data_IF_048728878217
#
_entry.id   IF_048728878217
#
_cell.length_a   1.000
_cell.length_b   1.000
_cell.length_c   1.000
_cell.angle_alpha   90.00
_cell.angle_beta   90.00
_cell.angle_gamma   90.00
#
_symmetry.space_group_name_H-M   'P 1'
#
loop_
_entity.id
_entity.type
_entity.pdbx_description
1 polymer ?
#
# COMPACT_ATOMS: atom_id res chain seq x y z
N UNK A 1 -2.42 7.95 9.56
CA UNK A 1 -3.31 6.84 8.36
C UNK A 1 -2.16 6.43 7.62
N UNK A 2 -2.36 5.28 6.83
CA UNK A 2 -1.30 4.49 6.80
C UNK A 2 -2.08 3.22 4.93
N UNK A 3 -1.30 3.17 4.00
CA UNK A 3 -1.52 2.45 3.17
C UNK A 3 -0.09 1.65 2.69
N UNK A 4 -0.54 0.52 2.30
CA UNK A 4 0.54 -0.66 1.50
C UNK A 4 -0.36 -0.34 0.09
N UNK A 5 0.55 0.30 -0.35
CA UNK A 5 0.58 -0.58 -1.80
C UNK A 5 1.52 -1.60 -2.19
N UNK A 6 1.37 -2.54 -3.21
CA UNK A 6 1.85 -3.59 -3.84
C UNK A 6 2.08 -3.73 -5.11
N UNK A 7 3.25 -4.12 -5.64
CA UNK A 7 3.63 -3.98 -7.14
C UNK A 7 3.22 -5.11 -7.12
N UNK A 8 2.96 -4.82 -8.65
CA UNK A 8 2.36 -6.08 -9.64
C UNK A 8 2.99 -6.59 -10.81
N UNK A 9 2.84 -7.33 -11.18
CA UNK A 9 3.44 -8.76 -12.18
C UNK A 9 3.89 -7.34 -13.13
N UNK A 10 3.03 -6.37 -13.63
CA UNK A 10 2.96 -6.10 -14.89
C UNK A 10 3.99 -4.67 -14.15
N UNK A 11 4.49 -4.12 -13.34
CA UNK A 11 5.12 -3.30 -12.49
C UNK A 11 4.36 -1.75 -11.83
N UNK A 12 3.14 -2.24 -11.80
CA UNK A 12 1.94 -1.25 -11.68
C UNK A 12 1.90 -1.46 -9.96
N UNK A 13 1.17 -0.20 -9.25
CA UNK A 13 1.24 -0.24 -7.83
C UNK A 13 -0.58 -0.23 -7.66
N UNK A 14 -0.92 -1.37 -6.66
CA UNK A 14 -2.02 -0.83 -6.32
C UNK A 14 -2.31 -0.95 -4.54
N UNK A 15 -3.12 0.17 -4.18
CA UNK A 15 -3.65 -0.20 -2.47
C UNK A 15 -4.08 -0.96 -2.36
N UNK A 16 -3.39 -1.72 -1.30
CA UNK A 16 -4.03 -3.35 -0.96
C UNK A 16 -4.74 -3.33 0.20
N UNK A 17 -4.17 -2.67 1.32
CA UNK A 17 -4.24 -2.32 2.58
C UNK A 17 -3.99 -0.80 3.23
N UNK A 18 -5.13 -0.27 4.30
CA UNK A 18 -5.52 0.81 4.33
C UNK A 18 -5.44 0.95 5.82
N UNK A 19 -5.28 2.08 6.52
CA UNK A 19 -5.38 2.20 7.99
C UNK A 19 -5.73 3.58 8.13
N UNK A 20 -7.02 4.08 8.95
CA UNK A 20 -7.34 5.63 8.83
C UNK A 20 -8.24 5.84 7.14
N UNK A 21 -8.04 7.39 7.65
CA UNK A 21 -8.38 8.25 6.47
C UNK A 21 -7.27 8.48 5.84
N UNK A 22 -7.08 7.31 5.02
CA UNK A 22 -5.68 7.44 3.67
C UNK A 22 -6.21 8.72 2.77
N UNK A 23 -5.38 9.39 2.45
CA UNK A 23 -5.96 10.59 1.03
C UNK A 23 -5.66 9.68 -0.25
N UNK A 24 -6.24 9.49 -1.34
CA UNK A 24 -5.83 8.96 -2.46
C UNK A 24 -4.84 9.80 -3.29
N UNK A 25 -3.95 9.41 -3.90
CA UNK A 25 -2.74 9.58 -4.61
C UNK A 25 -2.92 10.39 -5.93
N UNK A 26 -4.33 10.44 -6.38
CA UNK A 26 -5.17 11.06 -7.50
C UNK A 26 -5.96 12.11 -6.98
N UNK A 27 -6.17 12.75 -7.65
CA UNK A 27 -7.26 13.98 -7.60
C UNK A 27 -8.88 12.77 -7.21
N UNK A 28 -9.69 12.93 -5.95
CA UNK A 28 -11.03 12.59 -6.80
C UNK A 28 -11.98 12.95 -7.42
N UNK A 29 -12.79 12.46 -8.00
CA UNK A 29 -13.87 13.03 -8.79
C UNK A 29 -14.89 13.28 -8.24
N UNK A 30 -15.17 12.44 -6.95
CA UNK A 30 -16.30 12.12 -6.15
C UNK A 30 -15.99 13.30 -4.88
N UNK A 31 -17.09 13.87 -3.94
CA UNK A 31 -16.83 14.24 -3.03
C UNK A 31 -17.11 13.22 -1.45
N UNK A 32 -16.63 12.98 -0.67
CA UNK A 32 -16.74 11.83 0.48
C UNK A 32 -18.11 12.58 1.29
N UNK A 33 -18.38 11.11 1.80
CA UNK A 33 -19.99 11.69 2.33
C UNK A 33 -19.67 11.92 4.14
N UNK A 34 -20.41 12.20 4.41
CA UNK A 34 -20.31 12.73 6.01
C UNK A 34 -20.32 11.69 7.03
N UNK A 35 -20.80 10.56 6.61
CA UNK A 35 -20.47 9.57 8.03
C UNK A 35 -19.04 8.36 7.53
N UNK A 36 -18.01 8.64 9.07
CA UNK A 36 -16.89 8.37 8.89
C UNK A 36 -16.75 6.53 8.51
N UNK A 37 -17.36 5.57 8.71
CA UNK A 37 -17.13 4.74 8.43
C UNK A 37 -18.01 4.70 7.35
N UNK A 38 -18.66 5.35 6.70
CA UNK A 38 -18.51 5.33 4.42
C UNK A 38 -18.03 5.89 3.72
N UNK A 39 -17.15 6.93 4.74
CA UNK A 39 -15.70 7.45 4.36
C UNK A 39 -14.77 6.51 4.11
N UNK A 40 -14.71 6.09 5.18
CA UNK A 40 -13.25 4.75 5.01
C UNK A 40 -13.30 3.82 3.71
N UNK A 41 -14.38 3.09 4.14
CA UNK A 41 -14.99 2.37 2.88
C UNK A 41 -14.93 2.63 1.36
N UNK A 42 -15.11 4.29 1.48
CA UNK A 42 -15.48 4.63 0.38
C UNK A 42 -13.80 4.69 -0.06
N UNK A 43 -12.78 5.43 0.76
CA UNK A 43 -11.74 5.57 0.44
C UNK A 43 -10.67 4.24 -0.07
N UNK A 44 -11.03 3.21 0.66
CA UNK A 44 -10.17 1.88 0.84
C UNK A 44 -10.50 1.42 -0.69
N UNK A 45 -12.03 1.64 -1.38
CA UNK A 45 -12.43 1.08 -2.18
C UNK A 45 -11.90 2.16 -3.88
N UNK A 46 -11.51 3.14 -3.21
CA UNK A 46 -10.79 4.15 -4.86
C UNK A 46 -9.10 3.46 -4.28
N UNK A 47 -8.83 3.32 -3.48
CA UNK A 47 -7.23 3.09 -3.44
C UNK A 47 -7.34 1.85 -3.53
N UNK A 48 -7.94 0.52 -3.65
CA UNK A 48 -7.90 -0.50 -4.29
C UNK A 48 -7.88 -0.52 -5.77
N UNK A 49 -8.63 0.68 -6.28
CA UNK A 49 -9.10 0.71 -7.90
C UNK A 49 -8.21 1.60 -8.38
N UNK A 50 -7.25 2.62 -7.75
CA UNK A 50 -5.78 3.18 -8.07
C UNK A 50 -5.40 2.30 -8.29
N UNK A 51 -4.83 2.30 -9.67
CA UNK A 51 -3.22 1.51 -10.21
C UNK A 51 -2.55 2.71 -10.32
N UNK A 52 -1.34 3.02 -9.98
CA UNK A 52 -0.33 3.70 -10.36
C UNK A 52 0.85 3.51 -10.96
N UNK A 53 1.33 4.01 -11.95
CA UNK A 53 2.52 3.30 -12.95
C UNK A 53 3.37 3.20 -11.76
N UNK A 54 5.17 2.72 -12.13
CA UNK A 54 6.35 3.02 -11.83
C UNK A 54 6.80 4.27 -12.18
N UNK A 55 7.35 5.19 -11.36
CA UNK A 55 7.80 6.39 -11.71
C UNK A 55 6.90 7.55 -11.26
N UNK A 56 5.19 7.49 -11.24
CA UNK A 56 4.10 7.91 -11.28
C UNK A 56 3.87 8.35 -9.65
N UNK A 57 4.05 9.61 -9.52
CA UNK A 57 4.10 10.12 -7.99
C UNK A 57 5.30 10.42 -7.19
N UNK A 58 5.12 10.19 -6.10
CA UNK A 58 5.98 9.58 -4.93
C UNK A 58 5.84 8.22 -4.95
N UNK A 59 4.94 7.59 -4.70
CA UNK A 59 4.80 6.34 -4.78
C UNK A 59 5.71 5.32 -5.35
N UNK A 60 5.43 5.71 -6.76
CA UNK A 60 5.72 5.63 -8.39
C UNK A 60 7.38 6.05 -8.16
N UNK A 61 7.66 6.88 -7.84
CA UNK A 61 9.09 7.11 -7.62
C UNK A 61 9.91 6.26 -6.71
N UNK A 62 9.19 5.55 -5.96
CA UNK A 62 9.71 5.19 -4.50
C UNK A 62 10.02 3.58 -4.64
N UNK A 63 8.95 3.24 -5.83
CA UNK A 63 9.08 1.48 -6.14
C UNK A 63 10.06 2.03 -7.35
N UNK A 64 10.25 2.93 -7.84
CA UNK A 64 11.57 2.58 -8.71
C UNK A 64 12.62 2.62 -8.41
N UNK A 65 13.22 3.76 -7.59
CA UNK A 65 14.27 3.89 -7.18
C UNK A 65 14.94 2.96 -5.66
N UNK A 66 14.16 2.87 -5.46
CA UNK A 66 14.18 1.96 -3.72
C UNK A 66 14.69 2.80 -2.68
N UNK A 67 14.42 3.74 -2.99
CA UNK A 67 14.79 4.53 -1.94
C UNK A 67 14.07 5.50 -1.35
N UNK A 68 13.33 5.81 -0.05
CA UNK A 68 12.68 6.12 1.15
C UNK A 68 12.07 7.68 0.72
N UNK A 69 11.08 8.29 0.53
CA UNK A 69 11.08 9.74 0.93
C UNK A 69 10.39 10.28 2.17
N UNK A 70 10.73 11.51 2.90
CA UNK A 70 10.37 11.82 3.65
C UNK A 70 9.80 13.59 2.67
N UNK A 71 8.75 13.53 3.46
CA UNK A 71 8.06 14.93 3.13
C UNK A 71 7.35 15.84 4.22
N UNK A 72 8.51 16.17 5.04
CA UNK A 72 8.21 17.03 6.17
C UNK A 72 7.15 18.14 6.23
N UNK A 73 6.59 18.58 5.12
CA UNK A 73 5.54 19.90 4.57
C UNK A 73 5.13 19.79 3.69
N UNK A 74 3.61 18.86 3.48
CA UNK A 74 3.17 18.22 2.23
C UNK A 74 2.35 19.74 1.69
N UNK A 75 1.90 20.54 2.42
CA UNK A 75 0.96 21.60 1.62
C UNK A 75 2.12 22.14 1.18
N UNK A 76 3.33 22.48 0.75
CA UNK A 76 4.38 22.99 0.36
C UNK A 76 4.81 22.43 -0.68
N UNK A 77 4.57 20.84 -0.90
CA UNK A 77 5.28 19.79 -1.83
C UNK A 77 4.42 19.88 -2.61
N UNK A 78 4.91 20.37 -4.34
CA UNK A 78 3.87 20.36 -5.09
C UNK A 78 3.49 18.59 -6.00
N UNK A 79 4.50 17.22 -5.53
CA UNK A 79 4.46 16.67 -5.76
C UNK A 79 2.78 15.61 -5.04
N UNK A 80 2.88 15.98 -3.83
CA UNK A 80 1.47 15.69 -2.93
C UNK A 80 0.06 16.46 -3.61
N UNK A 81 -0.61 15.50 -3.48
CA UNK A 81 -2.19 15.88 -4.33
C UNK A 81 -2.68 16.26 -2.76
N UNK A 82 -3.33 17.30 -3.17
CA UNK A 82 -4.38 18.22 -2.42
C UNK A 82 -5.66 17.77 -2.39
N UNK A 83 -6.25 17.65 -1.43
CA UNK A 83 -7.95 17.17 -1.63
C UNK A 83 -8.51 18.35 -0.64
N UNK A 84 -9.80 18.88 -1.18
CA UNK A 84 -10.65 19.90 -0.61
C UNK A 84 -10.97 19.48 0.89
N UNK A 85 -11.25 18.76 1.25
CA UNK A 85 -11.70 17.55 2.21
C UNK A 85 -10.83 17.87 3.70
N UNK A 86 -11.30 18.92 4.60
CA UNK A 86 -10.25 19.00 5.58
C UNK A 86 -10.25 17.42 6.32
N UNK A 87 -10.84 16.75 6.34
CA UNK A 87 -10.45 15.14 6.52
C UNK A 87 -9.38 14.46 5.73
N UNK A 88 -9.01 14.85 5.09
CA UNK A 88 -7.83 14.55 3.73
C UNK A 88 -6.98 15.34 4.39
N UNK A 89 -6.57 16.21 4.62
CA UNK A 89 -5.76 17.23 4.73
C UNK A 89 -3.79 16.59 5.43
N UNK A 90 -2.99 16.42 4.61
CA UNK A 90 -1.78 16.27 4.72
C UNK A 90 -1.01 17.55 5.65
N UNK A 91 -0.25 16.74 6.66
CA UNK A 91 0.71 17.87 6.96
C UNK A 91 2.26 17.23 6.58
N UNK A 92 2.69 15.84 6.33
CA UNK A 92 3.50 14.93 6.23
C UNK A 92 3.49 14.11 6.66
N UNK A 93 4.24 13.41 4.98
CA UNK A 93 4.29 11.95 4.73
C UNK A 93 5.67 11.59 4.60
N UNK A 94 5.58 9.98 5.20
CA UNK A 94 6.86 9.09 4.91
C UNK A 94 6.22 8.07 3.97
N UNK A 95 7.18 7.69 2.72
CA UNK A 95 7.02 6.39 1.78
C UNK A 95 8.15 5.55 1.67
N UNK A 96 8.23 4.99 2.61
CA UNK A 96 9.30 3.99 2.38
C UNK A 96 9.32 2.71 1.65
N UNK A 97 9.96 1.82 0.52
CA UNK A 97 9.95 0.78 0.06
C UNK A 97 9.87 -0.12 0.65
N UNK A 98 9.24 -1.30 0.08
CA UNK A 98 9.05 -2.80 1.23
C UNK A 98 10.25 -3.50 -0.06
N UNK A 99 11.20 -3.89 1.01
CA UNK A 99 12.06 -5.08 0.03
C UNK A 99 12.40 -6.30 0.34
N UNK A 100 12.70 -6.66 -0.14
CA UNK A 100 12.99 -8.45 0.24
C UNK A 100 13.99 -8.63 -0.84
N UNK A 101 15.17 -9.35 -0.38
CA UNK A 101 16.22 -10.17 -1.40
C UNK A 101 16.32 -8.67 -2.38
N UNK A 102 16.52 -7.71 -2.02
CA UNK A 102 17.19 -6.22 -3.22
C UNK A 102 15.96 -6.24 -4.22
N UNK A 103 14.76 -6.68 -4.06
CA UNK A 103 13.57 -6.42 -5.03
C UNK A 103 12.70 -5.65 -4.17
N UNK A 104 11.92 -5.04 -4.83
CA UNK A 104 10.57 -3.91 -4.35
C UNK A 104 9.50 -4.03 -4.43
N UNK A 105 8.90 -5.05 -3.34
CA UNK A 105 7.30 -5.86 -3.46
C UNK A 105 6.55 -4.69 -3.27
N UNK A 106 7.20 -3.59 -3.16
CA UNK A 106 5.84 -2.42 -2.81
C UNK A 106 6.64 -0.98 -1.99
N UNK A 107 5.59 -0.21 -1.21
CA UNK A 107 5.51 0.93 -1.08
C UNK A 107 5.03 1.44 0.24
N UNK A 108 5.25 1.51 1.31
CA UNK A 108 4.74 1.64 2.39
C UNK A 108 4.12 2.92 2.66
N UNK A 109 3.30 3.75 2.66
CA UNK A 109 3.25 4.66 3.21
C UNK A 109 2.49 5.62 4.47
N UNK A 110 2.98 6.30 5.08
CA UNK A 110 2.19 7.01 6.44
C UNK A 110 2.14 8.18 6.45
N UNK A 111 0.94 8.13 6.82
CA UNK A 111 0.41 10.22 6.59
C UNK A 111 0.22 10.51 8.00
N UNK A 112 0.64 12.02 8.19
CA UNK A 112 0.48 12.87 9.40
C UNK A 112 0.55 11.99 10.97
N UNK A 113 1.66 12.28 11.53
CA UNK A 113 2.01 11.91 12.71
C UNK A 113 1.00 11.87 13.99
N UNK A 114 0.21 11.63 14.89
CA UNK A 114 -0.58 11.39 16.01
C UNK A 114 -0.26 12.52 16.67
N UNK A 115 1.33 12.47 17.17
CA UNK A 115 2.24 13.55 18.09
C UNK A 115 2.30 15.14 17.88
N UNK A 116 2.30 15.28 16.71
CA UNK A 116 3.03 16.27 16.04
C UNK A 116 2.60 16.78 14.69
N UNK A 117 3.46 17.75 14.38
CA UNK A 117 2.78 18.41 12.68
C UNK A 117 3.93 17.79 11.79
N UNK A 118 5.09 17.27 12.21
CA UNK A 118 6.24 16.29 11.36
C UNK A 118 6.80 14.80 12.29
N UNK A 119 7.01 13.83 11.48
CA UNK A 119 7.73 12.69 11.76
C UNK A 119 9.23 13.04 12.65
N UNK A 120 9.08 12.59 13.78
CA UNK A 120 10.56 12.34 14.30
C UNK A 120 11.53 11.50 13.77
N UNK A 121 12.81 11.59 13.91
CA UNK A 121 13.94 10.32 13.49
C UNK A 121 13.30 9.33 14.11
N UNK A 122 12.84 9.09 15.03
CA UNK A 122 12.56 7.52 15.69
C UNK A 122 11.38 7.60 15.22
N UNK A 123 10.42 7.90 14.54
CA UNK A 123 9.52 7.80 13.84
C UNK A 123 9.77 7.25 12.76
N UNK A 124 10.49 7.81 11.91
CA UNK A 124 11.29 7.14 10.35
C UNK A 124 11.74 5.92 10.89
N UNK A 125 12.67 5.33 11.87
CA UNK A 125 12.94 4.42 11.92
C UNK A 125 11.87 3.45 12.63
N UNK A 126 11.24 3.75 12.65
CA UNK A 126 9.70 2.86 13.42
C UNK A 126 8.42 2.38 11.64
N UNK A 127 8.89 3.35 10.78
CA UNK A 127 8.59 3.38 9.70
C UNK A 127 8.92 2.19 8.35
N UNK A 128 10.76 2.36 8.69
CA UNK A 128 11.24 1.43 8.10
C UNK A 128 11.46 0.03 8.38
N UNK A 129 11.39 0.20 9.88
CA UNK A 129 11.20 -1.24 10.35
C UNK A 129 9.86 -1.88 10.49
N UNK A 130 8.47 -1.34 9.95
CA UNK A 130 7.55 -1.59 9.61
C UNK A 130 7.26 -2.10 8.47
N UNK A 131 8.16 -1.26 7.42
CA UNK A 131 8.50 -2.00 6.03
C UNK A 131 8.69 -3.05 5.62
N UNK A 132 10.30 -3.40 6.19
CA UNK A 132 10.73 -4.72 6.48
C UNK A 132 9.99 -5.75 6.42
N UNK A 133 8.89 -5.36 7.53
CA UNK A 133 8.04 -6.87 8.56
C UNK A 133 6.91 -6.52 7.64
N UNK A 134 6.40 -5.90 6.76
CA UNK A 134 5.80 -5.94 5.96
C UNK A 134 5.93 -6.45 4.50
N UNK A 135 7.37 -6.27 4.19
CA UNK A 135 7.93 -6.92 2.94
C UNK A 135 8.02 -8.41 2.98
N UNK A 136 7.90 -8.49 4.07
CA UNK A 136 8.46 -10.49 4.78
C UNK A 136 7.44 -11.25 4.48
N UNK A 137 6.23 -10.46 5.46
CA UNK A 137 4.68 -10.57 5.17
C UNK A 137 4.00 -10.91 4.34
N UNK A 138 4.00 -9.97 3.10
CA UNK A 138 4.11 -10.24 1.49
C UNK A 138 4.43 -11.79 0.54
N UNK A 139 5.50 -11.66 0.90
CA UNK A 139 6.93 -12.71 0.65
C UNK A 139 6.08 -13.94 1.14
N UNK A 140 5.70 -14.11 2.47
CA UNK A 140 5.43 -15.20 3.15
C UNK A 140 4.29 -15.70 2.35
N UNK A 141 3.00 -14.47 2.59
CA UNK A 141 1.76 -14.92 2.05
C UNK A 141 1.89 -15.20 0.48
N UNK A 142 2.40 -15.00 -0.33
CA UNK A 142 2.83 -15.54 -1.83
C UNK A 142 3.05 -17.04 -1.69
N UNK A 143 4.22 -17.18 -0.93
CA UNK A 143 4.39 -18.80 -0.37
C UNK A 143 3.69 -19.79 -0.31
N UNK A 144 2.69 -19.21 0.51
CA UNK A 144 1.63 -19.86 1.54
C UNK A 144 0.37 -19.95 0.27
N UNK A 145 -0.03 -18.90 -0.43
CA UNK A 145 -1.68 -19.25 -1.47
C UNK A 145 -0.24 -19.92 -2.78
N UNK A 146 0.77 -19.91 -2.60
CA UNK A 146 1.71 -21.46 -4.17
C UNK A 146 1.35 -22.42 -3.18
N UNK A 147 1.21 -22.78 -2.23
CA UNK A 147 1.40 -24.29 -0.92
C UNK A 147 -0.19 -24.47 -1.08
N UNK A 148 -0.72 -23.60 -0.82
CA UNK A 148 -2.24 -23.58 -0.90
C UNK A 148 -2.91 -24.11 -2.07
N UNK A 149 -2.38 -23.24 -3.28
CA UNK A 149 -3.04 -23.91 -4.76
C UNK A 149 -2.70 -25.33 -4.97
N UNK A 150 -1.63 -25.20 -5.08
CA UNK A 150 -0.71 -27.02 -5.46
C UNK A 150 -1.42 -28.01 -4.53
N UNK A 151 -1.85 -27.95 -3.55
CA UNK A 151 -2.07 -29.04 -2.18
C UNK A 151 -3.46 -29.11 -3.43
N UNK A 152 -4.82 -28.16 -4.03
CA UNK A 152 -6.26 -28.27 -4.13
C UNK A 152 -5.14 -29.26 -5.10
N UNK A 153 -4.80 -28.68 -6.23
CA UNK A 153 -4.60 -29.45 -7.63
C UNK A 153 -3.87 -31.09 -7.12
N UNK A 154 -3.56 -31.17 -6.51
CA UNK A 154 -2.96 -32.72 -6.26
C UNK A 154 -4.32 -33.21 -5.47
N UNK A 155 -5.11 -32.91 -4.74
CA UNK A 155 -6.48 -33.29 -3.90
C UNK A 155 -7.13 -33.30 -5.56
N UNK A 156 -7.11 -32.12 -6.37
CA UNK A 156 -8.20 -32.90 -7.03
C UNK A 156 -8.15 -33.48 -8.08
N UNK A 157 -6.78 -33.97 -8.77
CA UNK A 157 -5.82 -35.14 -9.51
C UNK A 157 -6.02 -36.69 -8.80
N UNK A 158 -6.07 -36.36 -7.25
CA UNK A 158 -6.43 -37.48 -6.71
C UNK A 158 -7.63 -38.16 -6.86
N UNK A 159 -8.78 -37.18 -6.78
CA UNK A 159 -10.26 -37.52 -6.86
C UNK A 159 -10.82 -37.85 -8.17
N UNK A 160 -10.05 -37.12 -9.24
CA UNK A 160 -10.32 -37.56 -10.74
C UNK A 160 -9.83 -38.92 -10.57
N UNK A 161 -8.41 -39.55 -10.58
CA UNK A 161 -7.97 -40.87 -10.57
C UNK A 161 -8.74 -41.83 -9.86
N UNK A 162 -9.41 -41.69 -8.81
CA UNK A 162 -10.47 -42.70 -8.04
C UNK A 162 -11.45 -42.71 -8.78
N UNK A 163 -12.45 -41.76 -9.05
CA UNK A 163 -13.30 -41.83 -10.22
C UNK A 163 -13.37 -42.58 -11.44
N UNK A 164 -11.96 -42.62 -12.19
CA UNK A 164 -11.64 -43.18 -13.14
C UNK A 164 -11.22 -44.57 -13.14
N UNK A 165 -10.56 -45.02 -11.89
CA UNK A 165 -10.34 -46.39 -10.88
C UNK A 165 -11.48 -47.30 -10.45
N UNK A 166 -12.68 -46.26 -10.66
CA UNK A 166 -14.12 -47.29 -10.46
C UNK A 166 -14.47 -47.55 -11.86
#
# INVERSE_FOLDING_TARGET
SACVYEKLENGKLQGVATEGLFPPQRKMRTALSEETASRARFLEKILSSEILEEGEGIVGEVAKTGKPVFVPNAQNDPRVVKHPDPALAIRSMVYSPLIHDDVVLGVLVVANPSSGLTFSDMDLSLVNSLAEQAALAIKNSDAMNLRVEKTRMDSDLSLAREVQGL
#
